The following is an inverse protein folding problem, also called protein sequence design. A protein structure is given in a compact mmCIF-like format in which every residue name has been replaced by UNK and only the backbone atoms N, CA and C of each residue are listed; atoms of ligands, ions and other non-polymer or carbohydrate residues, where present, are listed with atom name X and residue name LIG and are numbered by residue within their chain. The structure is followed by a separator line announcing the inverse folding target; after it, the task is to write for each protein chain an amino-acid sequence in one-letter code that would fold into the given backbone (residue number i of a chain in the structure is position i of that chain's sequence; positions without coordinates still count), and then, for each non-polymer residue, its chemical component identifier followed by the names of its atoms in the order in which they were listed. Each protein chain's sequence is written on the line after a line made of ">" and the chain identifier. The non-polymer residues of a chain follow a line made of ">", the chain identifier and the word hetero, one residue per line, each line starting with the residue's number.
data_IF_381316075446
#
_entry.id   IF_381316075446
#
_cell.length_a   1.000
_cell.length_b   1.000
_cell.length_c   1.000
_cell.angle_alpha   90.00
_cell.angle_beta   90.00
_cell.angle_gamma   90.00
#
_symmetry.space_group_name_H-M   'P 1'
#
loop_
_entity.id
_entity.type
_entity.pdbx_description
1 polymer ?
#
# COMPACT_ATOMS: atom_id res chain seq x y z
N UNK A 1 0.48 16.51 -2.01
CA UNK A 1 0.04 17.63 -3.44
C UNK A 1 0.29 17.23 -4.34
N UNK A 2 1.04 15.87 -4.64
CA UNK A 2 0.47 15.51 -6.23
C UNK A 2 -0.93 14.84 -6.93
N UNK A 3 -1.42 14.19 -6.12
CA UNK A 3 -2.59 13.50 -6.68
C UNK A 3 -3.53 14.61 -7.05
N UNK A 4 -3.81 15.34 -6.14
CA UNK A 4 -5.18 16.54 -6.50
C UNK A 4 -4.98 17.12 -8.03
N UNK A 5 -3.39 17.74 -7.87
CA UNK A 5 -3.16 18.72 -9.29
C UNK A 5 -3.29 17.87 -10.40
N UNK A 6 -2.38 16.30 -10.23
CA UNK A 6 -2.66 15.40 -11.46
C UNK A 6 -4.33 15.17 -11.56
N UNK A 7 -4.90 14.98 -10.61
CA UNK A 7 -6.55 14.97 -10.81
C UNK A 7 -7.08 15.94 -12.07
N UNK A 8 -6.98 17.39 -11.47
CA UNK A 8 -7.23 18.11 -11.86
C UNK A 8 -6.49 18.32 -13.63
N UNK A 9 -5.39 17.89 -13.74
CA UNK A 9 -4.82 18.19 -15.37
C UNK A 9 -5.30 17.04 -16.21
N UNK A 10 -5.73 15.86 -15.51
CA UNK A 10 -6.56 14.82 -16.17
C UNK A 10 -8.23 15.20 -16.67
N UNK A 11 -8.90 15.80 -15.38
CA UNK A 11 -10.06 16.62 -15.83
C UNK A 11 -10.09 17.40 -16.71
N UNK A 12 -9.31 18.73 -17.10
CA UNK A 12 -9.00 19.49 -18.17
C UNK A 12 -8.44 18.89 -19.88
N UNK A 13 -7.96 17.65 -19.42
CA UNK A 13 -7.57 17.06 -21.03
C UNK A 13 -8.90 16.31 -21.34
N UNK A 14 -9.52 15.33 -20.50
CA UNK A 14 -10.50 14.97 -20.61
C UNK A 14 -11.76 16.06 -21.41
N UNK A 15 -11.84 17.00 -20.61
CA UNK A 15 -13.01 18.16 -20.76
C UNK A 15 -12.45 18.09 -22.42
N UNK A 16 -11.20 18.85 -22.78
CA UNK A 16 -11.08 19.17 -24.21
C UNK A 16 -11.16 17.62 -25.26
N UNK A 17 -10.93 16.69 -24.97
CA UNK A 17 -11.23 16.11 -25.49
C UNK A 17 -12.52 15.52 -26.21
N UNK A 18 -13.33 15.59 -25.02
CA UNK A 18 -15.16 15.54 -25.27
C UNK A 18 -15.22 16.89 -25.84
N UNK A 19 -14.48 18.04 -25.58
CA UNK A 19 -15.32 18.87 -26.41
C UNK A 19 -14.75 19.56 -27.78
N UNK A 20 -13.45 18.91 -28.77
CA UNK A 20 -12.92 19.04 -29.76
C UNK A 20 -13.42 18.10 -30.72
N UNK A 21 -14.72 17.33 -30.26
CA UNK A 21 -14.98 16.35 -31.36
C UNK A 21 -15.14 16.27 -32.47
N UNK A 22 -14.28 15.59 -33.35
CA UNK A 22 -15.11 15.27 -34.91
C UNK A 22 -16.06 14.30 -35.00
N UNK A 23 -16.95 14.45 -35.89
CA UNK A 23 -18.35 13.36 -35.86
C UNK A 23 -17.84 12.05 -36.08
N UNK A 24 -16.85 11.69 -36.61
CA UNK A 24 -15.92 10.28 -36.91
C UNK A 24 -15.67 9.22 -35.83
N UNK A 25 -15.71 10.08 -34.33
CA UNK A 25 -14.74 8.82 -33.48
C UNK A 25 -15.78 7.64 -33.51
N UNK A 26 -14.85 6.42 -32.95
CA UNK A 26 -15.32 5.15 -32.73
C UNK A 26 -16.08 5.44 -31.31
N UNK A 27 -17.30 4.74 -31.66
CA UNK A 27 -18.00 4.52 -30.18
C UNK A 27 -17.54 4.10 -29.39
N UNK A 28 -16.74 3.50 -29.50
CA UNK A 28 -15.65 2.38 -28.58
C UNK A 28 -14.39 3.30 -27.39
N UNK A 29 -14.00 4.25 -28.68
CA UNK A 29 -13.29 5.03 -27.91
C UNK A 29 -14.09 6.02 -26.60
N UNK A 30 -15.22 6.79 -27.12
CA UNK A 30 -16.37 7.53 -27.03
C UNK A 30 -16.65 7.45 -25.34
N UNK A 31 -17.00 5.70 -25.28
CA UNK A 31 -17.83 4.98 -24.14
C UNK A 31 -16.72 4.93 -22.91
N UNK A 32 -15.64 4.89 -23.76
CA UNK A 32 -14.38 4.66 -22.60
C UNK A 32 -14.44 6.31 -21.59
N UNK A 33 -14.01 7.38 -22.34
CA UNK A 33 -13.66 8.64 -22.45
C UNK A 33 -14.74 8.73 -21.74
N UNK A 34 -15.81 8.92 -21.81
CA UNK A 34 -17.06 9.47 -21.30
C UNK A 34 -17.22 8.99 -19.65
N UNK A 35 -17.39 7.43 -19.51
CA UNK A 35 -17.39 6.83 -18.63
C UNK A 35 -15.75 7.22 -17.51
N UNK A 36 -14.59 7.73 -17.86
CA UNK A 36 -13.59 8.02 -17.58
C UNK A 36 -13.72 9.49 -16.58
N UNK A 37 -14.08 10.02 -17.75
CA UNK A 37 -14.85 11.81 -17.10
C UNK A 37 -15.89 11.46 -15.96
N UNK A 38 -17.02 10.79 -16.14
CA UNK A 38 -17.77 10.55 -15.13
C UNK A 38 -17.08 10.43 -13.62
N UNK A 39 -16.43 9.16 -13.88
CA UNK A 39 -16.00 8.56 -13.04
C UNK A 39 -14.96 9.75 -11.91
N UNK A 40 -14.13 9.74 -12.81
CA UNK A 40 -13.09 11.34 -12.32
C UNK A 40 -13.98 12.39 -11.83
N UNK A 41 -15.09 12.95 -11.87
CA UNK A 41 -15.71 14.31 -11.69
C UNK A 41 -16.78 13.26 -10.16
N UNK A 42 -17.08 12.30 -10.09
CA UNK A 42 -17.99 11.88 -9.28
C UNK A 42 -16.70 11.35 -8.17
N UNK A 43 -15.27 11.17 -8.40
CA UNK A 43 -14.45 11.52 -7.28
C UNK A 43 -14.38 12.49 -6.61
N UNK A 44 -14.12 13.25 -7.40
CA UNK A 44 -13.46 14.95 -7.23
C UNK A 44 -14.97 15.28 -6.00
N UNK A 45 -15.86 14.99 -7.11
CA UNK A 45 -17.38 15.26 -5.90
C UNK A 45 -17.35 15.11 -4.64
N UNK A 46 -16.93 13.21 -4.32
CA UNK A 46 -17.43 12.80 -3.22
C UNK A 46 -16.49 13.03 -2.42
N UNK A 47 -15.26 12.82 -2.73
CA UNK A 47 -13.71 13.96 -2.05
C UNK A 47 -13.89 15.16 -1.52
N UNK A 48 -14.57 16.46 -2.07
CA UNK A 48 -15.18 17.50 -1.82
C UNK A 48 -15.97 17.27 -0.86
N UNK A 49 -17.06 16.50 -0.77
CA UNK A 49 -18.18 16.35 0.01
C UNK A 49 -17.25 15.56 1.27
N UNK A 50 -17.17 14.54 1.67
CA UNK A 50 -16.26 13.62 2.44
C UNK A 50 -15.08 14.59 3.51
N UNK A 51 -14.34 15.37 2.38
CA UNK A 51 -13.60 16.45 2.78
C UNK A 51 -13.60 17.77 3.72
N UNK A 52 -15.14 18.57 3.20
CA UNK A 52 -15.87 18.98 4.03
C UNK A 52 -16.62 18.89 5.25
N UNK A 53 -17.39 17.79 4.88
CA UNK A 53 -18.04 17.42 6.13
C UNK A 53 -16.87 16.67 7.59
N UNK A 54 -16.01 15.89 7.47
CA UNK A 54 -14.79 15.88 8.30
C UNK A 54 -14.18 17.06 8.39
N UNK A 55 -13.40 17.63 7.89
CA UNK A 55 -13.14 19.19 7.81
C UNK A 55 -14.29 19.65 8.96
N UNK A 56 -15.37 20.36 8.70
CA UNK A 56 -16.08 20.93 9.62
C UNK A 56 -16.63 20.28 11.37
N UNK A 57 -16.10 18.40 10.82
CA UNK A 57 -16.75 17.92 12.13
C UNK A 57 -15.56 17.89 13.37
N UNK A 58 -14.43 18.14 12.13
CA UNK A 58 -13.17 18.02 13.43
C UNK A 58 -13.14 19.60 13.64
N UNK A 59 -13.35 21.01 12.78
CA UNK A 59 -13.17 22.27 13.35
C UNK A 59 -14.58 22.45 14.61
N UNK A 60 -15.29 21.79 14.20
CA UNK A 60 -16.69 22.15 15.43
C UNK A 60 -16.19 20.91 17.08
N UNK A 61 -15.43 20.10 16.67
CA UNK A 61 -15.04 18.56 17.89
C UNK A 61 -13.45 19.56 18.20
N UNK A 62 -12.81 20.55 17.79
CA UNK A 62 -11.49 20.87 17.76
C UNK A 62 -10.89 20.57 19.59
N UNK A 63 -12.07 21.64 20.69
CA UNK A 63 -11.78 21.26 22.05
C UNK A 63 -11.70 19.90 22.47
N UNK A 64 -12.36 18.98 21.91
CA UNK A 64 -12.50 17.48 22.44
C UNK A 64 -11.45 16.84 22.24
N UNK A 65 -11.33 16.93 20.41
CA UNK A 65 -10.31 16.29 20.17
C UNK A 65 -9.26 16.55 20.11
N UNK A 66 -8.93 18.05 20.73
CA UNK A 66 -7.49 17.87 21.30
C UNK A 66 -7.20 18.11 22.96
N UNK A 67 -8.74 17.98 23.36
CA UNK A 67 -8.48 17.10 24.86
C UNK A 67 -7.78 15.69 24.74
N UNK A 68 -8.47 14.89 23.97
CA UNK A 68 -8.49 13.61 23.58
C UNK A 68 -6.81 13.43 23.12
N UNK A 69 -6.48 14.48 22.67
CA UNK A 69 -4.77 14.07 21.83
C UNK A 69 -4.34 14.33 23.08
N UNK A 70 -4.27 15.13 24.19
CA UNK A 70 -3.42 15.70 24.38
C UNK A 70 -3.51 14.87 25.46
N UNK A 71 -4.29 13.83 26.38
CA UNK A 71 -4.71 12.92 26.99
C UNK A 71 -4.02 11.44 26.69
N UNK A 72 -4.18 11.44 25.71
CA UNK A 72 -3.72 10.04 25.35
C UNK A 72 -2.20 10.24 24.53
N UNK A 73 -1.40 11.27 24.35
CA UNK A 73 -0.13 11.51 23.90
C UNK A 73 0.41 11.67 25.23
N UNK A 74 0.13 12.26 26.30
CA UNK A 74 0.58 12.30 27.76
C UNK A 74 0.69 10.77 27.91
N UNK A 75 -0.42 9.96 28.21
CA UNK A 75 -0.66 8.36 28.77
C UNK A 75 0.08 7.69 27.98
N UNK A 76 0.37 8.03 26.36
CA UNK A 76 0.96 6.45 26.25
C UNK A 76 2.64 6.99 25.83
N UNK A 77 2.70 8.67 25.22
CA UNK A 77 4.20 8.75 24.86
C UNK A 77 5.14 9.42 26.29
N UNK A 78 4.15 9.23 27.51
CA UNK A 78 5.36 9.89 28.31
C UNK A 78 4.93 8.55 29.36
N UNK A 79 3.69 8.61 30.02
CA UNK A 79 3.23 8.14 31.36
C UNK A 79 4.10 6.66 31.47
N UNK A 80 3.35 5.81 30.14
CA UNK A 80 3.70 4.32 30.14
C UNK A 80 5.07 3.78 29.89
N UNK A 81 5.24 5.19 28.88
CA UNK A 81 6.76 5.05 28.57
C UNK A 81 8.06 5.02 29.88
N UNK A 82 8.05 5.58 30.14
CA UNK A 82 8.33 6.29 31.58
C UNK A 82 8.01 4.69 32.28
N UNK A 83 6.69 4.01 32.52
CA UNK A 83 6.74 3.07 33.11
C UNK A 83 7.44 1.90 33.13
N UNK A 84 7.30 2.16 31.49
CA UNK A 84 8.22 0.53 30.89
C UNK A 84 9.91 0.53 31.09
N UNK A 85 10.11 2.50 30.93
CA UNK A 85 11.81 2.23 31.26
C UNK A 85 11.43 1.65 32.58
N UNK A 86 11.34 2.30 33.92
CA UNK A 86 11.40 1.69 35.38
C UNK A 86 10.78 0.42 35.38
N UNK A 87 10.29 -0.19 34.85
CA UNK A 87 9.58 -1.46 34.66
C UNK A 87 10.75 -2.44 34.06
N UNK A 88 10.84 -2.01 33.22
CA UNK A 88 12.67 -2.68 32.71
C UNK A 88 14.29 -2.61 33.91
N UNK A 89 14.20 -1.57 34.53
CA UNK A 89 14.95 -1.38 35.67
C UNK A 89 14.66 -2.16 36.64
N UNK A 90 13.46 -2.30 36.91
CA UNK A 90 12.93 -3.62 38.19
C UNK A 90 12.85 -4.80 38.05
N UNK A 91 13.64 -5.66 37.06
CA UNK A 91 13.74 -6.99 36.70
C UNK A 91 12.80 -7.38 35.84
N UNK A 92 12.44 -7.12 34.97
CA UNK A 92 10.98 -7.48 34.11
C UNK A 92 11.08 -9.19 34.10
N UNK A 93 10.11 -9.66 34.09
CA UNK A 93 9.65 -11.01 34.15
C UNK A 93 10.55 -11.84 34.78
N UNK A 94 10.95 -11.99 35.80
CA UNK A 94 12.29 -12.07 36.30
C UNK A 94 13.46 -12.26 35.76
N UNK A 95 13.62 -11.51 34.82
CA UNK A 95 15.00 -11.16 34.06
C UNK A 95 15.98 -10.62 34.68
N UNK A 96 16.91 -11.18 35.40
CA UNK A 96 18.33 -10.34 36.20
C UNK A 96 18.98 -9.46 35.28
N UNK A 97 18.45 -8.45 34.69
CA UNK A 97 19.60 -7.67 33.81
C UNK A 97 20.67 -6.95 34.44
N UNK A 98 22.09 -6.39 33.88
CA UNK A 98 22.78 -5.31 34.51
C UNK A 98 22.03 -4.43 35.40
N UNK A 99 22.17 -4.33 36.49
CA UNK A 99 21.74 -2.69 37.25
C UNK A 99 22.57 -1.96 37.25
N UNK A 100 23.55 -1.65 36.91
CA UNK A 100 24.23 -0.76 37.04
C UNK A 100 24.48 -0.16 35.08
N UNK A 101 23.94 -0.46 34.35
CA UNK A 101 23.48 -0.73 33.09
C UNK A 101 22.18 -0.25 32.79
N UNK A 102 21.31 -0.72 33.20
CA UNK A 102 20.11 -0.62 33.38
C UNK A 102 19.68 0.46 34.02
N UNK A 103 20.50 0.98 35.43
CA UNK A 103 19.49 2.43 35.85
C UNK A 103 20.36 3.53 35.03
N UNK A 104 21.42 3.19 34.22
CA UNK A 104 22.37 4.48 33.78
C UNK A 104 21.16 4.43 32.41
N UNK A 105 20.59 3.71 31.56
CA UNK A 105 19.60 3.51 30.54
C UNK A 105 18.32 4.19 30.87
N UNK A 106 17.77 3.56 32.18
CA UNK A 106 16.33 4.32 32.80
C UNK A 106 16.69 5.84 32.65
N UNK A 107 17.25 6.27 33.84
CA UNK A 107 17.53 7.44 33.93
C UNK A 107 17.69 8.26 32.76
N UNK A 108 18.45 8.07 32.01
CA UNK A 108 18.95 8.60 30.56
C UNK A 108 17.29 8.64 29.95
N UNK A 109 16.95 7.82 29.50
CA UNK A 109 15.50 7.58 28.44
C UNK A 109 14.43 8.43 29.14
N UNK A 110 14.55 8.02 30.95
CA UNK A 110 13.23 8.72 31.11
C UNK A 110 13.64 10.26 31.17
N UNK A 111 14.61 10.71 31.47
CA UNK A 111 14.85 12.53 31.75
C UNK A 111 14.97 13.10 29.94
N UNK A 112 15.17 12.31 29.08
CA UNK A 112 14.75 12.26 27.91
C UNK A 112 13.67 12.25 27.40
N UNK A 113 12.52 11.48 28.04
CA UNK A 113 11.47 11.42 27.42
C UNK A 113 10.40 12.65 28.35
N UNK A 114 11.46 13.04 29.93
CA UNK A 114 10.53 14.11 30.20
C UNK A 114 11.05 15.54 29.76
N UNK A 115 11.84 15.44 28.73
CA UNK A 115 12.09 16.77 28.19
C UNK A 115 10.94 17.24 26.92
N UNK A 116 11.03 15.78 26.31
CA UNK A 116 9.73 15.78 25.16
C UNK A 116 8.53 15.92 25.62
N UNK A 117 8.42 15.51 27.17
CA UNK A 117 6.81 15.65 27.79
C UNK A 117 6.64 17.43 28.26
N UNK A 118 8.34 17.75 28.42
CA UNK A 118 7.87 19.19 28.72
C UNK A 118 7.74 20.00 27.00
N UNK A 119 8.06 20.15 26.19
CA UNK A 119 8.20 20.27 24.77
C UNK A 119 6.45 20.08 24.79
N UNK A 120 6.30 18.94 24.65
CA UNK A 120 4.68 18.33 24.41
C UNK A 120 3.79 19.89 25.43
N UNK A 121 3.77 19.76 26.22
CA UNK A 121 3.13 20.58 27.43
C UNK A 121 3.55 22.11 27.02
N UNK A 122 4.23 22.63 26.81
CA UNK A 122 4.91 23.99 26.78
C UNK A 122 4.78 24.57 25.04
N UNK A 123 4.77 23.82 24.60
CA UNK A 123 5.19 24.13 22.99
C UNK A 123 3.59 23.67 21.75
N UNK A 124 3.75 22.28 22.05
CA UNK A 124 2.77 21.64 21.05
C UNK A 124 1.34 22.11 21.50
N UNK A 125 1.03 21.65 23.06
CA UNK A 125 -0.47 21.38 23.57
C UNK A 125 -1.36 22.69 23.59
N UNK A 126 -0.66 23.91 23.47
CA UNK A 126 -0.99 25.19 23.37
C UNK A 126 -1.57 25.56 22.10
N UNK A 127 -0.76 25.05 21.13
CA UNK A 127 -1.24 25.36 19.82
C UNK A 127 -1.78 24.06 19.58
N UNK A 128 -2.53 23.40 19.57
CA UNK A 128 -3.45 22.12 19.31
C UNK A 128 -4.24 22.73 18.59
N UNK A 129 -4.95 23.36 19.42
CA UNK A 129 -6.44 23.61 18.93
C UNK A 129 -6.47 24.20 17.32
N UNK A 130 -5.49 25.30 17.18
CA UNK A 130 -4.90 25.52 16.08
C UNK A 130 -4.39 24.75 14.77
N UNK A 131 -3.30 23.83 15.40
CA UNK A 131 -3.21 23.13 14.35
C UNK A 131 -4.13 22.17 13.74
N UNK A 132 -5.12 21.68 14.53
CA UNK A 132 -6.29 20.93 14.10
C UNK A 132 -7.33 21.54 13.08
N UNK A 133 -7.12 22.81 13.19
CA UNK A 133 -7.70 23.49 12.24
C UNK A 133 -7.17 24.33 11.09
N UNK A 134 -6.10 24.28 11.37
CA UNK A 134 -5.45 25.28 10.18
C UNK A 134 -4.59 24.01 9.16
N UNK A 135 -4.11 22.23 9.68
CA UNK A 135 -3.93 21.63 9.12
C UNK A 135 -4.33 20.17 8.48
N UNK A 136 -5.63 20.29 9.78
CA UNK A 136 -6.51 18.54 9.93
C UNK A 136 -5.37 18.12 10.10
N UNK A 137 -5.53 16.90 10.72
CA UNK A 137 -4.70 15.41 11.14
C UNK A 137 -3.98 15.09 10.10
N UNK A 138 -2.92 15.50 9.50
CA UNK A 138 -1.95 15.41 8.64
C UNK A 138 -1.09 13.99 9.23
N UNK A 139 -1.04 13.06 8.79
CA UNK A 139 0.48 12.11 9.16
C UNK A 139 1.60 12.97 9.32
N UNK A 140 1.97 13.76 9.50
CA UNK A 140 2.70 14.85 9.87
C UNK A 140 2.71 14.81 11.29
N UNK A 141 2.08 15.26 11.82
CA UNK A 141 2.09 15.71 13.47
C UNK A 141 1.46 14.42 14.07
N UNK A 142 1.69 13.01 13.54
CA UNK A 142 1.98 11.79 14.33
C UNK A 142 3.27 11.67 13.74
N UNK A 143 3.97 11.89 13.35
CA UNK A 143 5.69 11.91 13.18
C UNK A 143 5.88 12.93 14.17
N UNK A 144 5.33 14.25 14.12
CA UNK A 144 6.39 15.14 14.77
C UNK A 144 6.22 14.50 16.53
N UNK A 145 4.97 13.90 16.89
CA UNK A 145 4.74 13.40 18.67
C UNK A 145 5.60 12.40 19.10
N UNK A 146 6.15 11.55 17.91
CA UNK A 146 6.65 10.07 17.99
C UNK A 146 8.46 10.54 17.50
N UNK A 147 9.20 11.63 17.81
CA UNK A 147 10.45 12.11 17.69
C UNK A 147 10.85 11.35 18.85
N UNK A 148 10.72 12.00 19.85
CA UNK A 148 11.36 11.18 20.88
C UNK A 148 11.67 9.81 20.83
N UNK A 149 10.73 8.96 20.75
CA UNK A 149 10.59 7.68 20.41
C UNK A 149 11.74 7.10 19.06
N UNK A 150 11.60 7.77 18.49
CA UNK A 150 12.67 8.02 17.31
C UNK A 150 14.19 7.86 17.54
N UNK A 151 14.44 9.06 18.51
CA UNK A 151 15.43 9.50 18.62
C UNK A 151 16.46 8.75 19.91
N UNK A 152 15.44 7.93 20.59
CA UNK A 152 15.80 6.99 21.62
C UNK A 152 16.02 5.64 20.84
N UNK A 153 15.36 4.99 19.78
CA UNK A 153 15.61 3.99 18.96
C UNK A 153 17.13 4.27 17.94
N UNK A 154 16.96 5.19 17.60
CA UNK A 154 18.84 5.51 17.01
C UNK A 154 19.62 5.67 18.01
N UNK A 155 19.49 5.95 19.09
CA UNK A 155 20.75 5.73 20.39
C UNK A 155 20.78 4.41 20.55
N UNK A 156 19.76 3.46 21.15
CA UNK A 156 19.53 2.08 21.18
C UNK A 156 20.16 1.35 20.28
N UNK A 157 19.64 1.18 19.36
CA UNK A 157 19.85 0.51 17.45
C UNK A 157 21.69 0.72 17.58
N UNK A 158 22.36 2.15 17.70
CA UNK A 158 23.79 1.92 17.73
C UNK A 158 24.46 1.32 18.99
N UNK A 159 24.13 1.69 19.88
CA UNK A 159 24.84 0.87 21.10
C UNK A 159 24.78 -0.88 20.54
N UNK A 160 23.25 -0.97 20.43
CA UNK A 160 23.47 -2.95 20.17
C UNK A 160 23.97 -3.18 19.23
N UNK A 161 23.90 -2.26 17.46
CA UNK A 161 25.24 -2.37 16.53
C UNK A 161 26.14 -2.93 16.83
N UNK A 162 26.76 -1.54 17.89
CA UNK A 162 28.36 -2.12 18.83
C UNK A 162 28.47 -3.31 19.54
N UNK A 163 27.60 -3.14 20.14
CA UNK A 163 27.68 -4.33 21.10
C UNK A 163 27.61 -5.79 20.30
N UNK A 164 26.78 -6.04 19.19
CA UNK A 164 27.14 -7.18 18.21
C UNK A 164 28.27 -7.05 17.69
N UNK A 165 28.77 -6.29 16.99
CA UNK A 165 30.20 -5.99 16.33
C UNK A 165 31.18 -6.66 16.99
N UNK A 166 31.00 -6.23 18.39
CA UNK A 166 31.93 -6.43 19.64
C UNK A 166 32.16 -8.01 19.85
N UNK A 167 31.30 -8.56 20.20
CA UNK A 167 30.62 -10.17 20.36
C UNK A 167 31.09 -10.86 19.47
N UNK A 168 30.77 -10.52 17.80
CA UNK A 168 30.93 -11.14 16.71
C UNK A 168 32.55 -10.93 16.47
N UNK A 169 33.23 -10.08 16.97
CA UNK A 169 34.84 -10.00 17.02
C UNK A 169 35.55 -10.65 18.25
N UNK A 170 35.04 -10.62 19.08
CA UNK A 170 35.49 -11.70 19.70
C UNK A 170 35.25 -13.43 19.80
N UNK A 171 33.79 -13.35 19.07
CA UNK A 171 33.97 -14.67 19.31
C UNK A 171 34.76 -15.38 17.96
N UNK A 172 35.12 -13.87 17.17
CA UNK A 172 36.48 -15.17 16.22
C UNK A 172 37.49 -15.03 16.55
N UNK A 173 38.06 -14.01 17.65
CA UNK A 173 39.46 -14.13 18.61
C UNK A 173 39.32 -15.39 19.19
N UNK A 174 38.17 -15.81 19.89
CA UNK A 174 38.33 -17.10 20.91
C UNK A 174 38.25 -18.78 19.74
N UNK A 175 38.33 -18.29 18.09
CA UNK A 175 37.83 -19.35 17.69
C UNK A 175 39.64 -19.47 16.76
N UNK A 176 40.24 -18.73 17.17
CA UNK A 176 42.01 -18.27 16.24
C UNK A 176 41.69 -17.74 15.07
N UNK A 177 40.49 -16.80 14.84
CA UNK A 177 40.33 -16.34 13.98
C UNK A 177 40.52 -14.99 13.35
N UNK A 178 41.16 -14.58 12.50
CA UNK A 178 41.51 -12.83 12.59
C UNK A 178 40.87 -12.76 11.04
N UNK A 179 40.80 -11.46 10.73
CA UNK A 179 39.59 -10.71 9.61
C UNK A 179 41.16 -10.12 8.90
N UNK A 180 41.39 -10.68 7.50
CA UNK A 180 42.45 -10.07 6.94
C UNK A 180 42.29 -9.20 5.99
N UNK A 181 42.51 -7.70 5.86
CA UNK A 181 41.99 -6.54 5.36
C UNK A 181 42.31 -6.29 3.95
N UNK A 182 43.65 -7.27 3.44
CA UNK A 182 44.09 -7.44 2.23
C UNK A 182 43.96 -8.48 1.77
N UNK A 183 43.30 -9.50 2.34
CA UNK A 183 42.65 -11.19 1.42
C UNK A 183 41.06 -10.97 1.52
N UNK A 184 40.51 -9.92 2.39
CA UNK A 184 39.01 -9.78 2.76
C UNK A 184 38.31 -11.06 2.95
N UNK A 185 38.91 -11.89 3.77
CA UNK A 185 38.45 -12.86 4.61
C UNK A 185 38.92 -13.40 6.03
N UNK A 186 39.09 -14.00 6.42
CA UNK A 186 39.43 -14.36 7.96
C UNK A 186 40.21 -16.19 7.55
N UNK A 187 41.09 -15.62 8.10
CA UNK A 187 42.01 -16.68 8.24
C UNK A 187 42.14 -17.19 9.65
N UNK A 188 42.68 -18.00 10.05
CA UNK A 188 43.59 -18.63 11.27
C UNK A 188 44.35 -18.03 12.07
N UNK A 189 44.57 -17.82 12.73
CA UNK A 189 45.52 -16.91 13.84
C UNK A 189 45.74 -17.33 14.65
N UNK A 190 47.41 -17.64 15.32
CA UNK A 190 47.51 -17.94 16.88
C UNK A 190 47.43 -16.90 17.61
N UNK A 191 46.76 -16.64 18.27
CA UNK A 191 46.76 -15.48 19.85
C UNK A 191 47.48 -16.09 21.13
N UNK A 192 48.20 -15.43 21.32
CA UNK A 192 49.14 -15.77 22.68
C UNK A 192 47.98 -15.62 23.80
N UNK A 193 48.45 -16.46 25.07
CA UNK A 193 47.58 -16.55 26.04
C UNK A 193 47.16 -15.34 26.84
N UNK A 194 47.93 -14.17 26.73
CA UNK A 194 47.95 -13.46 27.79
C UNK A 194 46.30 -12.37 26.66
N UNK A 195 46.79 -12.70 25.18
CA UNK A 195 45.54 -12.05 24.19
C UNK A 195 43.83 -13.04 24.76
N UNK A 196 43.97 -14.13 24.93
CA UNK A 196 43.14 -14.57 24.81
C UNK A 196 42.11 -14.84 26.19
N UNK A 197 43.36 -14.39 27.32
CA UNK A 197 42.86 -13.95 28.38
C UNK A 197 41.79 -12.67 28.19
N UNK A 198 42.43 -12.01 28.06
CA UNK A 198 41.39 -10.33 27.63
C UNK A 198 40.42 -10.36 26.91
N UNK A 199 40.72 -11.21 25.93
CA UNK A 199 39.23 -11.66 25.31
C UNK A 199 38.46 -12.01 26.00
N UNK A 200 38.71 -13.45 26.61
CA UNK A 200 37.75 -13.80 27.40
C UNK A 200 36.81 -13.33 28.42
N UNK A 201 37.92 -11.94 28.82
CA UNK A 201 36.94 -11.07 30.27
C UNK A 201 36.58 -10.43 29.79
N UNK A 202 36.71 -9.81 28.70
CA UNK A 202 35.96 -8.60 27.82
C UNK A 202 34.74 -9.54 26.95
N UNK A 203 34.70 -10.91 26.80
CA UNK A 203 33.72 -11.19 26.12
C UNK A 203 32.71 -11.31 27.19
N UNK A 204 33.16 -12.00 28.04
CA UNK A 204 31.90 -12.69 29.68
C UNK A 204 31.42 -11.22 29.49
N UNK A 205 32.32 -10.04 30.12
CA UNK A 205 31.67 -8.89 30.15
C UNK A 205 30.17 -8.48 29.45
N UNK A 206 30.78 -8.45 28.15
CA UNK A 206 29.93 -8.20 27.27
C UNK A 206 28.35 -9.15 27.13
N UNK A 207 28.55 -10.34 26.98
CA UNK A 207 27.75 -11.51 27.06
C UNK A 207 26.54 -10.84 28.09
N UNK A 208 27.46 -10.63 29.54
CA UNK A 208 26.50 -10.43 30.78
C UNK A 208 25.82 -9.31 30.42
N UNK A 209 26.46 -7.65 29.50
CA UNK A 209 25.55 -6.53 29.51
C UNK A 209 24.80 -6.81 28.02
N UNK A 210 24.82 -7.51 27.52
CA UNK A 210 24.10 -7.94 26.03
C UNK A 210 22.57 -8.02 26.05
N UNK A 211 22.01 -8.81 27.22
CA UNK A 211 20.91 -8.93 27.49
C UNK A 211 19.87 -7.66 27.78
N UNK A 212 20.57 -6.73 28.85
CA UNK A 212 20.60 -5.75 28.91
C UNK A 212 20.17 -4.40 28.08
N UNK A 213 21.61 -4.46 26.93
CA UNK A 213 21.20 -3.89 25.88
C UNK A 213 19.92 -4.08 24.68
N UNK A 214 19.88 -5.69 24.32
CA UNK A 214 18.95 -6.43 23.75
C UNK A 214 17.59 -5.69 24.12
N UNK A 215 17.11 -5.70 25.48
CA UNK A 215 16.03 -5.50 26.32
C UNK A 215 15.23 -3.78 25.76
N UNK A 216 16.74 -3.09 26.36
CA UNK A 216 16.11 -1.77 25.68
C UNK A 216 16.50 -1.55 24.53
N UNK A 217 17.04 -1.94 23.61
CA UNK A 217 16.48 -1.71 21.83
C UNK A 217 15.34 -2.71 21.65
N UNK A 218 14.90 -3.66 22.18
CA UNK A 218 13.63 -4.09 21.58
C UNK A 218 12.71 -3.26 22.25
N UNK A 219 12.84 -2.53 23.17
CA UNK A 219 11.87 -1.64 23.76
C UNK A 219 11.35 -0.67 22.74
N UNK A 220 12.56 0.16 22.20
CA UNK A 220 12.38 1.02 21.75
C UNK A 220 12.07 0.65 20.19
N UNK A 221 12.58 0.10 19.37
CA UNK A 221 12.48 -0.69 18.17
C UNK A 221 11.13 -1.49 18.09
N UNK A 222 9.96 -2.27 19.28
CA UNK A 222 8.69 -2.05 18.76
C UNK A 222 8.07 -0.67 19.06
N UNK A 223 8.35 -0.07 19.90
CA UNK A 223 7.56 1.52 19.96
C UNK A 223 7.70 1.90 18.64
N UNK A 224 8.47 2.25 17.70
CA UNK A 224 9.03 2.48 16.40
C UNK A 224 8.29 1.83 15.44
N UNK A 225 8.53 0.45 15.65
CA UNK A 225 7.35 -0.21 14.63
C UNK A 225 6.11 0.19 14.70
N UNK A 226 5.56 0.20 15.71
CA UNK A 226 4.41 0.98 15.99
C UNK A 226 3.54 2.02 15.55
N UNK A 227 4.82 2.83 15.57
CA UNK A 227 4.24 3.97 15.02
C UNK A 227 4.53 3.61 13.90
N UNK A 228 5.40 3.60 12.88
CA UNK A 228 5.19 3.24 11.80
C UNK A 228 4.00 2.07 11.43
N UNK A 229 3.90 1.30 12.22
CA UNK A 229 2.39 0.91 11.51
C UNK A 229 1.15 1.42 11.53
N UNK A 230 1.20 2.36 12.70
CA UNK A 230 -0.34 3.30 12.50
C UNK A 230 0.24 4.14 11.67
N UNK A 231 1.01 4.87 11.28
CA UNK A 231 1.17 5.73 10.21
C UNK A 231 0.95 5.18 9.11
N UNK A 232 1.38 4.62 8.86
CA UNK A 232 0.54 3.33 7.40
C UNK A 232 -0.32 2.59 7.20
N UNK A 233 -1.07 2.51 8.49
CA UNK A 233 -2.52 2.43 8.30
C UNK A 233 -3.35 3.37 8.28
N UNK A 234 -3.43 4.58 8.69
CA UNK A 234 -3.71 6.29 8.38
C UNK A 234 -3.41 6.18 6.94
N UNK A 235 -2.07 6.48 6.54
CA UNK A 235 -1.79 6.37 4.98
C UNK A 235 -2.32 5.16 4.59
N UNK A 236 -2.61 4.19 4.38
CA UNK A 236 -3.60 3.38 3.64
C UNK A 236 -5.62 3.55 3.57
N UNK A 237 -5.66 3.96 4.89
CA UNK A 237 -7.25 4.22 5.22
C UNK A 237 -7.42 5.52 4.36
N UNK A 238 -6.60 6.66 4.01
CA UNK A 238 -6.18 7.78 3.12
C UNK A 238 -6.61 6.96 1.65
N UNK A 239 -5.55 5.95 1.58
CA UNK A 239 -5.50 5.81 0.28
C UNK A 239 -6.53 5.09 -0.70
N UNK A 240 -7.31 4.58 0.16
CA UNK A 240 -8.24 3.45 -0.05
C UNK A 240 -9.59 4.76 -0.05
N UNK A 241 -9.99 5.63 0.40
CA UNK A 241 -11.22 6.59 0.71
C UNK A 241 -10.72 7.29 -0.69
N UNK A 242 -9.47 7.72 -1.23
CA UNK A 242 -9.36 8.55 -2.55
C UNK A 242 -9.40 7.89 -3.98
N UNK A 243 -9.45 6.36 -3.73
CA UNK A 243 -9.16 5.63 -4.35
C UNK A 243 -10.72 4.24 -4.37
N UNK A 244 -11.52 4.27 -3.82
CA UNK A 244 -12.54 3.44 -3.55
C UNK A 244 -13.27 3.41 -4.95
N UNK A 245 -13.57 2.14 -5.32
CA UNK A 245 -14.46 2.20 -7.07
C UNK A 245 -15.46 2.56 -6.46
N UNK A 246 -16.64 3.44 -6.15
CA UNK A 246 -17.95 4.31 -5.89
C UNK A 246 -18.66 4.61 -6.71
N UNK A 247 -18.14 4.35 -8.01
CA UNK A 247 -18.71 4.75 -9.56
C UNK A 247 -19.21 3.59 -9.98
N UNK A 248 -17.53 2.83 -10.05
CA UNK A 248 -17.88 1.73 -10.21
C UNK A 248 -18.79 0.12 -9.71
N UNK A 249 -18.75 0.81 -8.41
CA UNK A 249 -20.05 0.40 -7.79
C UNK A 249 -21.50 0.23 -7.74
N UNK A 250 -21.20 1.73 -7.73
CA UNK A 250 -23.00 2.08 -8.30
C UNK A 250 -23.46 2.09 -9.54
N UNK A 251 -22.25 1.92 -10.69
CA UNK A 251 -22.91 1.44 -11.88
C UNK A 251 -23.31 0.20 -11.80
N UNK A 252 -22.49 -0.77 -11.31
CA UNK A 252 -22.58 -1.95 -10.72
C UNK A 252 -24.20 -2.62 -10.21
N UNK A 253 -24.52 -1.62 -9.37
CA UNK A 253 -25.88 -2.31 -8.98
C UNK A 253 -26.54 -1.49 -9.70
N UNK A 254 -26.77 -0.33 -10.11
CA UNK A 254 -27.90 0.40 -11.20
C UNK A 254 -28.24 -0.30 -12.31
N UNK A 255 -27.10 0.00 -13.47
CA UNK A 255 -26.91 -0.46 -14.31
C UNK A 255 -25.89 -1.29 -14.89
N UNK A 256 -25.76 -2.92 -14.28
CA UNK A 256 -24.65 -3.36 -14.80
C UNK A 256 -24.16 -3.52 -15.97
N UNK A 257 -24.55 -2.98 -17.35
CA UNK A 257 -24.26 -3.15 -18.67
C UNK A 257 -23.61 -1.73 -19.07
N UNK A 258 -23.26 -0.64 -18.36
CA UNK A 258 -22.75 0.38 -18.51
C UNK A 258 -21.25 -0.16 -18.24
N UNK A 259 -20.65 -1.35 -17.44
CA UNK A 259 -19.59 -1.53 -17.44
C UNK A 259 -18.95 -3.29 -17.89
N UNK A 260 -18.59 -2.76 -19.48
CA UNK A 260 -19.04 -3.98 -20.00
C UNK A 260 -17.27 -4.18 -19.57
N UNK A 261 -17.28 -5.75 -18.90
CA UNK A 261 -16.28 -7.15 -18.78
C UNK A 261 -16.06 -7.97 -19.56
N UNK A 262 -16.68 -8.24 -20.48
CA UNK A 262 -16.19 -9.46 -21.69
C UNK A 262 -17.81 -9.03 -22.81
N UNK A 263 -17.32 -10.75 -23.65
CA UNK A 263 -18.28 -10.43 -24.71
C UNK A 263 -18.31 -11.92 -24.60
N UNK A 264 -19.62 -12.74 -24.97
CA UNK A 264 -19.97 -13.88 -25.15
C UNK A 264 -21.00 -14.07 -26.33
N UNK A 265 -20.63 -14.93 -27.33
CA UNK A 265 -21.57 -15.73 -28.24
C UNK A 265 -22.70 -16.14 -27.74
N UNK A 266 -23.88 -16.20 -27.77
CA UNK A 266 -24.79 -16.90 -28.10
C UNK A 266 -25.39 -17.36 -29.16
N UNK A 267 -25.82 -18.60 -29.32
CA UNK A 267 -25.41 -19.35 -30.85
C UNK A 267 -27.63 -20.15 -30.54
N UNK A 268 -28.41 -19.12 -31.52
CA UNK A 268 -29.63 -18.99 -31.82
C UNK A 268 -29.66 -19.78 -32.88
N UNK A 269 -30.86 -20.83 -33.03
CA UNK A 269 -31.33 -21.58 -33.99
C UNK A 269 -32.28 -20.50 -34.90
N UNK A 270 -31.44 -20.41 -36.04
CA UNK A 270 -32.12 -20.00 -37.33
C UNK A 270 -33.55 -20.48 -37.43
N UNK A 271 -34.70 -19.65 -37.09
CA UNK A 271 -35.88 -20.37 -37.49
C UNK A 271 -36.44 -19.69 -38.63
N UNK A 272 -35.73 -20.89 -39.84
CA UNK A 272 -36.45 -20.14 -40.79
C UNK A 272 -37.71 -21.05 -40.85
N UNK A 273 -38.81 -19.61 -40.49
CA UNK A 273 -39.98 -20.38 -40.95
C UNK A 273 -41.42 -18.91 -40.28
N UNK A 274 -40.59 -18.10 -39.65
CA UNK A 274 -41.91 -16.69 -39.24
C UNK A 274 -41.34 -15.50 -40.03
N UNK A 275 -41.63 -15.04 -41.54
CA UNK A 275 -41.61 -14.31 -42.39
C UNK A 275 -42.21 -13.05 -42.13
N UNK A 276 -41.93 -12.02 -40.73
CA UNK A 276 -42.94 -11.07 -40.39
C UNK A 276 -42.23 -10.83 -39.08
N UNK A 277 -41.20 -9.98 -39.18
CA UNK A 277 -40.84 -8.93 -38.14
C UNK A 277 -38.92 -9.20 -37.96
N UNK A 278 -38.57 -8.42 -39.12
CA UNK A 278 -36.94 -8.04 -38.75
C UNK A 278 -36.97 -7.19 -39.52
N UNK A 279 -36.97 -5.90 -39.24
CA UNK A 279 -36.92 -4.48 -39.44
C UNK A 279 -36.13 -4.18 -38.30
N UNK A 280 -35.19 -3.66 -38.11
CA UNK A 280 -34.13 -2.97 -37.32
C UNK A 280 -33.22 -3.79 -36.29
N UNK A 281 -32.28 -4.88 -36.85
CA UNK A 281 -31.02 -4.78 -36.19
C UNK A 281 -29.91 -4.66 -36.75
N UNK A 282 -29.31 -3.72 -37.07
CA UNK A 282 -28.60 -3.03 -37.36
C UNK A 282 -27.03 -4.22 -37.52
N UNK A 283 -26.59 -4.62 -38.21
CA UNK A 283 -25.54 -5.42 -38.08
C UNK A 283 -24.83 -5.89 -39.69
N UNK A 284 -23.61 -5.19 -39.71
CA UNK A 284 -23.13 -5.25 -40.88
C UNK A 284 -22.86 -6.50 -41.36
N UNK A 285 -22.82 -7.25 -41.96
CA UNK A 285 -23.23 -8.61 -43.24
C UNK A 285 -22.01 -7.80 -43.81
N UNK A 286 -20.86 -8.73 -44.04
CA UNK A 286 -19.94 -8.93 -44.85
C UNK A 286 -20.12 -9.55 -46.09
N UNK A 287 -19.67 -9.02 -47.04
CA UNK A 287 -20.56 -9.53 -48.15
C UNK A 287 -19.38 -11.03 -48.60
N UNK A 288 -19.73 -11.96 -48.88
CA UNK A 288 -18.43 -13.34 -48.85
C UNK A 288 -19.64 -14.31 -49.95
N UNK A 289 -18.81 -13.98 -51.36
CA UNK A 289 -19.00 -15.40 -52.14
C UNK A 289 -20.25 -15.34 -53.24
N UNK A 290 -20.30 -14.35 -54.26
CA UNK A 290 -21.50 -14.86 -55.33
C UNK A 290 -20.78 -15.93 -56.58
N UNK A 291 -21.46 -16.59 -56.03
CA UNK A 291 -20.94 -17.88 -56.81
C UNK A 291 -21.84 -17.84 -57.73
N UNK A 292 -21.81 -17.72 -59.20
CA UNK A 292 -22.49 -18.01 -60.00
C UNK A 292 -22.72 -19.76 -60.81
N UNK A 293 -23.61 -20.20 -60.80
CA UNK A 293 -24.26 -21.02 -61.69
C UNK A 293 -25.22 -20.59 -61.99
N UNK A 294 -25.54 -21.16 -63.75
CA UNK A 294 -26.33 -21.15 -64.46
C UNK A 294 -27.38 -22.23 -64.66
N UNK A 295 -28.85 -22.40 -64.97
CA UNK A 295 -29.05 -23.76 -65.71
C UNK A 295 -30.52 -24.31 -64.87
N UNK A 296 -31.73 -23.63 -65.65
CA UNK A 296 -32.86 -24.27 -65.62
C UNK A 296 -33.11 -25.39 -65.71
N UNK A 297 -33.41 -26.59 -65.21
CA UNK A 297 -34.71 -27.72 -65.61
C UNK A 297 -35.04 -28.79 -65.00
N UNK A 298 -35.75 -28.76 -64.42
CA UNK A 298 -37.20 -30.15 -63.93
C UNK A 298 -36.94 -31.20 -63.21
N UNK A 299 -37.42 -31.46 -62.45
CA UNK A 299 -37.99 -32.71 -61.59
C UNK A 299 -37.38 -33.83 -60.99
N UNK A 300 -37.49 -33.82 -59.84
CA UNK A 300 -38.28 -35.01 -59.22
C UNK A 300 -37.94 -35.43 -57.54
N UNK A 301 -38.73 -35.39 -56.86
CA UNK A 301 -39.34 -35.63 -55.47
C UNK A 301 -38.48 -37.33 -55.44
N UNK A 302 -37.63 -37.38 -53.91
CA UNK A 302 -37.23 -38.19 -53.23
C UNK A 302 -37.03 -37.96 -51.83
N UNK A 303 -38.02 -38.76 -50.71
CA UNK A 303 -37.94 -38.27 -49.54
C UNK A 303 -36.75 -38.95 -49.07
N UNK A 304 -36.10 -38.05 -48.96
CA UNK A 304 -34.92 -38.41 -47.67
C UNK A 304 -34.98 -37.58 -46.34
N UNK A 305 -35.22 -38.13 -45.26
CA UNK A 305 -34.99 -37.27 -43.84
C UNK A 305 -34.01 -36.34 -43.55
N UNK A 306 -34.65 -35.21 -43.96
CA UNK A 306 -33.61 -33.67 -43.51
C UNK A 306 -33.91 -33.70 -42.71
N UNK A 307 -32.64 -34.20 -41.76
CA UNK A 307 -31.94 -34.15 -40.67
C UNK A 307 -31.65 -32.25 -41.02
N UNK A 308 -32.81 -31.48 -39.96
CA UNK A 308 -33.01 -30.13 -40.67
C UNK A 308 -31.76 -29.15 -39.91
N UNK A 309 -30.94 -29.02 -40.35
CA UNK A 309 -29.45 -28.65 -40.22
C UNK A 309 -30.19 -27.28 -39.56
N UNK A 310 -30.08 -27.07 -38.23
CA UNK A 310 -30.22 -26.63 -37.24
C UNK A 310 -29.07 -24.93 -37.56
N UNK A 311 -29.20 -23.96 -38.48
CA UNK A 311 -28.30 -22.84 -38.55
C UNK A 311 -28.02 -22.45 -37.30
N UNK A 312 -27.21 -22.13 -36.79
CA UNK A 312 -26.71 -21.40 -35.41
C UNK A 312 -26.53 -20.31 -35.41
N UNK A 313 -27.58 -18.96 -35.16
CA UNK A 313 -26.66 -17.85 -35.62
C UNK A 313 -25.66 -16.85 -34.74
N UNK A 314 -24.59 -16.97 -34.23
CA UNK A 314 -24.04 -16.39 -33.10
C UNK A 314 -24.62 -14.88 -33.25
N UNK A 315 -25.25 -14.54 -31.89
CA UNK A 315 -25.59 -13.49 -31.21
C UNK A 315 -24.72 -12.86 -30.49
N UNK A 316 -24.14 -11.85 -30.21
CA UNK A 316 -22.63 -11.21 -29.65
C UNK A 316 -24.03 -10.43 -28.55
N UNK A 317 -23.13 -11.30 -27.30
CA UNK A 317 -23.49 -10.19 -25.81
C UNK A 317 -22.49 -9.84 -24.91
N UNK A 318 -22.87 -9.34 -24.51
CA UNK A 318 -22.04 -8.10 -23.21
C UNK A 318 -22.44 -9.06 -22.44
N UNK A 319 -20.86 -8.69 -21.41
CA UNK A 319 -20.68 -9.25 -20.02
C UNK A 319 -20.42 -8.36 -19.03
N UNK A 320 -21.09 -7.85 -18.35
CA UNK A 320 -21.10 -7.03 -16.85
C UNK A 320 -20.13 -7.57 -16.34
N UNK A 321 -18.95 -6.45 -16.21
CA UNK A 321 -17.62 -6.57 -15.07
C UNK A 321 -18.34 -7.49 -13.93
N UNK A 322 -17.10 -8.39 -13.78
CA UNK A 322 -17.13 -9.05 -11.84
C UNK A 322 -16.57 -7.75 -11.30
N UNK A 323 -17.20 -8.62 -9.56
CA UNK A 323 -16.81 -7.57 -8.66
C UNK A 323 -15.16 -7.71 -8.34
N UNK A 324 -14.72 -9.06 -8.50
CA UNK A 324 -13.29 -9.69 -8.47
C UNK A 324 -12.44 -8.56 -9.66
N UNK A 325 -12.78 -8.60 -10.54
CA UNK A 325 -12.05 -7.34 -11.77
C UNK A 325 -11.83 -5.95 -10.91
N UNK A 326 -12.66 -5.24 -10.49
CA UNK A 326 -13.24 -4.18 -9.81
C UNK A 326 -11.78 -4.04 -8.28
N UNK A 327 -12.33 -5.07 -7.84
CA UNK A 327 -11.48 -5.27 -6.68
C UNK A 327 -9.46 -5.29 -7.19
N UNK A 328 -9.49 -6.31 -7.77
CA UNK A 328 -8.06 -6.75 -8.21
C UNK A 328 -7.05 -5.88 -8.13
N UNK A 329 -7.16 -4.58 -7.70
CA UNK A 329 -5.72 -3.43 -8.00
C UNK A 329 -5.59 -3.39 -6.41
N UNK A 330 -6.53 -3.37 -5.36
CA UNK A 330 -6.72 -3.46 -4.16
C UNK A 330 -5.97 -4.82 -3.91
N UNK A 331 -6.16 -6.14 -4.33
CA UNK A 331 -5.85 -7.59 -3.99
C UNK A 331 -4.09 -7.15 -3.98
N UNK A 332 -4.10 -6.45 -5.54
CA UNK A 332 -2.66 -6.53 -5.66
C UNK A 332 -1.56 -5.35 -4.68
N UNK A 333 -2.47 -4.48 -3.93
CA UNK A 333 -1.90 -3.38 -3.11
C UNK A 333 -1.58 -4.17 -1.84
N UNK A 334 -2.75 -4.57 -1.04
CA UNK A 334 -2.22 -5.56 -0.23
C UNK A 334 -1.69 -6.73 0.11
N UNK A 335 -1.02 -7.76 -1.71
CA UNK A 335 -0.46 -8.16 -1.37
C UNK A 335 1.36 -7.12 -1.09
N UNK A 336 1.50 -6.65 -1.83
CA UNK A 336 2.58 -5.46 -1.65
C UNK A 336 2.89 -5.26 -0.51
N UNK A 337 2.26 -4.71 0.67
CA UNK A 337 2.16 -4.00 1.88
C UNK A 337 2.03 -5.33 2.71
N UNK A 338 1.60 -6.37 2.55
CA UNK A 338 1.74 -7.73 3.55
C UNK A 338 3.25 -8.29 3.22
N UNK A 339 3.90 -8.16 2.01
CA UNK A 339 4.89 -8.14 1.66
C UNK A 339 6.46 -7.36 2.47
N UNK A 340 5.95 -6.14 2.24
CA UNK A 340 6.74 -4.68 3.02
C UNK A 340 6.65 -5.29 4.59
N UNK A 341 5.71 -5.25 4.77
CA UNK A 341 5.53 -5.83 6.75
C UNK A 341 5.77 -6.57 6.96
N UNK A 342 5.91 -8.01 6.25
CA UNK A 342 6.06 -9.10 6.49
C UNK A 342 7.08 -9.17 8.10
N UNK A 343 6.13 -10.11 8.84
CA UNK A 343 6.85 -9.79 10.34
C UNK A 343 8.23 -10.64 10.65
N UNK A 344 8.74 -12.15 9.39
CA UNK A 344 10.09 -12.31 9.42
C UNK A 344 10.70 -11.36 9.09
N UNK A 345 10.70 -10.54 8.24
CA UNK A 345 11.49 -9.55 7.78
C UNK A 345 11.79 -8.58 8.68
N UNK A 346 10.74 -7.66 9.06
CA UNK A 346 11.13 -6.81 10.37
C UNK A 346 11.69 -7.78 11.68
N UNK A 347 11.30 -9.18 12.41
CA UNK A 347 12.28 -9.52 12.89
C UNK A 347 13.15 -9.66 12.91
N UNK A 348 14.02 -10.41 11.73
CA UNK A 348 15.24 -10.19 11.03
C UNK A 348 15.85 -8.88 10.91
N UNK A 349 15.67 -7.86 10.46
CA UNK A 349 15.97 -6.27 10.60
C UNK A 349 16.02 -5.90 12.13
N UNK A 350 15.19 -6.54 13.24
CA UNK A 350 15.26 -5.76 14.41
C UNK A 350 16.46 -6.83 14.84
N UNK A 351 16.63 -8.22 14.87
CA UNK A 351 17.71 -8.74 15.31
C UNK A 351 19.12 -8.53 14.80
N UNK A 352 19.45 -7.97 13.88
CA UNK A 352 20.31 -7.99 13.23
C UNK A 352 20.59 -5.93 12.89
N UNK A 353 19.54 -5.34 14.04
CA UNK A 353 20.09 -4.07 14.16
C UNK A 353 19.95 -3.20 13.11
N UNK A 354 19.00 -3.59 11.89
CA UNK A 354 18.99 -2.91 10.70
C UNK A 354 17.62 -1.69 11.01
N UNK A 355 17.59 -0.77 10.29
CA UNK A 355 17.18 0.56 10.10
C UNK A 355 15.71 0.08 9.66
N UNK A 356 14.52 0.28 10.58
CA UNK A 356 13.30 -0.25 10.44
C UNK A 356 12.72 1.43 9.64
N UNK A 357 12.85 1.32 8.34
CA UNK A 357 11.99 2.24 7.61
C UNK A 357 10.76 2.03 6.66
N UNK A 358 10.11 3.31 7.37
CA UNK A 358 8.73 3.26 6.24
C UNK A 358 8.77 2.86 5.11
N UNK A 359 7.67 2.30 4.50
CA UNK A 359 6.87 2.15 3.09
C UNK A 359 7.18 3.48 2.39
N UNK A 360 7.81 3.35 1.54
CA UNK A 360 8.13 4.57 0.30
C UNK A 360 6.35 4.91 -0.39
N UNK A 361 6.39 6.78 -0.02
CA UNK A 361 4.71 6.72 -0.54
C UNK A 361 4.44 6.53 -2.42
N UNK A 362 5.57 5.95 -2.68
CA UNK A 362 5.22 5.80 -4.14
C UNK A 362 5.54 4.20 -4.69
N UNK A 363 5.18 3.46 -3.82
CA UNK A 363 4.88 2.14 -4.09
C UNK A 363 3.50 2.12 -3.14
N UNK A 364 2.66 2.85 -2.44
CA UNK A 364 1.51 2.79 -2.22
C UNK A 364 0.39 4.00 -3.43
N UNK A 365 1.34 4.67 -4.69
CA UNK A 365 0.78 5.33 -5.50
C UNK A 365 0.13 4.44 -6.63
N UNK A 366 -1.57 4.60 -6.48
CA UNK A 366 -2.02 4.00 -8.06
C UNK A 366 -1.57 3.99 -9.60
N UNK A 367 -0.76 2.84 -9.67
CA UNK A 367 -0.64 3.67 -11.52
C UNK A 367 -2.01 3.06 -12.54
N UNK A 368 -2.45 4.58 -13.19
CA UNK A 368 -3.54 3.95 -13.49
C UNK A 368 -3.70 3.01 -14.68
N UNK A 369 -2.17 2.39 -15.22
CA UNK A 369 -1.97 1.92 -16.22
C UNK A 369 -2.44 0.41 -15.89
N UNK A 370 -3.54 0.19 -15.30
CA UNK A 370 -3.75 -1.23 -15.03
C UNK A 370 -5.03 -1.53 -15.73
N UNK A 371 -6.01 -0.85 -15.41
CA UNK A 371 -7.69 -1.05 -16.68
C UNK A 371 -7.34 -1.02 -17.72
N UNK A 372 -6.91 -2.22 -18.63
CA UNK A 372 -6.95 -2.35 -20.09
C UNK A 372 -6.73 -1.57 -21.11
N UNK A 373 -5.88 -0.48 -20.72
CA UNK A 373 -5.61 0.10 -22.44
C UNK A 373 -4.00 -0.20 -22.64
N UNK A 374 -4.05 -1.10 -23.36
CA UNK A 374 -2.35 -1.69 -24.24
C UNK A 374 -2.69 -0.18 -25.32
N UNK A 375 -2.28 1.13 -24.96
CA UNK A 375 -2.17 1.61 -26.16
C UNK A 375 -1.59 0.85 -27.16
N UNK A 376 -2.13 0.61 -28.13
CA UNK A 376 -1.85 0.15 -29.70
C UNK A 376 -1.11 1.35 -30.20
N UNK A 377 0.03 1.76 -29.60
CA UNK A 377 1.12 2.32 -30.31
C UNK A 377 1.58 1.53 -31.23
N UNK A 378 0.81 2.25 -33.03
CA UNK A 378 0.99 2.10 -34.27
C UNK A 378 2.34 1.47 -34.28
N UNK A 379 2.46 0.17 -34.64
CA UNK A 379 3.34 -0.47 -35.71
C UNK A 379 2.79 -0.32 -37.02
N UNK A 380 3.52 1.10 -37.79
CA UNK A 380 3.73 1.39 -39.04
C UNK A 380 4.24 2.69 -39.71
N UNK A 381 5.79 2.63 -39.32
CA UNK A 381 6.28 3.33 -40.38
C UNK A 381 8.19 2.73 -40.30
N UNK A 382 8.24 2.41 -41.34
CA UNK A 382 9.50 2.13 -42.03
C UNK A 382 9.59 1.13 -43.07
N UNK A 383 9.35 1.51 -43.80
CA UNK A 383 9.52 1.35 -45.37
C UNK A 383 10.60 2.33 -45.95
#
# INVERSE_FOLDING_TARGET
>A
MDVRTGQLTILVRQMTALRNRESSSRVEVYSIEYSSFFNTVWLIINDITIGYAFGTFLCENDEVLARLMRVLAQDVLISWLQWALRWLDSWPAGLKLNTELSRFYSGTFVDLVDVWGSVLRHIIFPHLTTIIYTFGLISAFGALLGVHIYVCYAITRIVYAKVLWGMGSLWRLFRGKRFNVLRNRTDSWEYDNDQLLFGTILFTLLAFLFPTVLAYYALFALLRLSTILIQASLEMQLAFMNHFPLFALVLRVKDPWRLPGGIYFNFVPDRVGDGSRSANLGGMAVPGARATLDGNSNDSESKGSQHLATTLVPVLENQPVTFGRIFFQYTRLWARLASHYNPLRLLKSMLLGRFLAPIPRYEIRYDRAGIGIRSVDSQGSSS
#
